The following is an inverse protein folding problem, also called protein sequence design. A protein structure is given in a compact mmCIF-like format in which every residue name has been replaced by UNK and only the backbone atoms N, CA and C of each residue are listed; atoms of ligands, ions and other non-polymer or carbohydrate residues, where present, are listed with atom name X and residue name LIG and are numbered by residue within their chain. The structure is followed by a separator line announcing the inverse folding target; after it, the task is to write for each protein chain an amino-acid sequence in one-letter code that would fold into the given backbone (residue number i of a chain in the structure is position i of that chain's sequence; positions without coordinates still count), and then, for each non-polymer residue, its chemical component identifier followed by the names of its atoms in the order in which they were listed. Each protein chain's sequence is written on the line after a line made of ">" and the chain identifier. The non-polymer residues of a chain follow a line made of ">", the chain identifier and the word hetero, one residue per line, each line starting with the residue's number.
data_IF_968784795031
#
_entry.id   IF_968784795031
#
_cell.length_a   1.000
_cell.length_b   1.000
_cell.length_c   1.000
_cell.angle_alpha   90.00
_cell.angle_beta   90.00
_cell.angle_gamma   90.00
#
_symmetry.space_group_name_H-M   'P 1'
#
loop_
_entity.id
_entity.type
_entity.pdbx_description
1 polymer ?
#
# COMPACT_ATOMS: atom_id res chain seq x y z
N UNK A 1 26.59 9.12 13.05
CA UNK A 1 26.73 8.48 11.68
C UNK A 1 25.53 7.88 11.24
N UNK A 2 24.80 8.87 10.76
CA UNK A 2 23.36 8.23 9.60
C UNK A 2 23.54 8.55 8.36
N UNK A 3 23.38 6.45 8.22
CA UNK A 3 24.00 5.80 7.19
C UNK A 3 22.75 5.29 6.74
N UNK A 4 21.46 5.42 6.79
CA UNK A 4 20.27 5.25 5.83
C UNK A 4 20.16 5.75 4.73
N UNK A 5 20.05 5.40 3.79
CA UNK A 5 19.50 6.25 2.09
C UNK A 5 18.33 6.72 2.51
N UNK A 6 17.98 8.14 1.98
CA UNK A 6 16.49 9.16 2.26
C UNK A 6 15.40 7.81 1.41
N UNK A 7 14.48 7.36 1.91
CA UNK A 7 14.07 6.85 1.53
C UNK A 7 13.71 5.05 2.12
N UNK A 8 14.29 4.98 3.26
CA UNK A 8 13.85 3.69 3.78
C UNK A 8 13.47 4.23 4.44
N UNK A 9 12.30 3.76 4.68
CA UNK A 9 10.82 4.18 5.69
C UNK A 9 11.15 2.91 7.12
N UNK A 10 11.66 3.70 8.12
CA UNK A 10 11.77 3.30 9.97
C UNK A 10 11.15 1.83 10.32
N UNK A 11 11.64 0.97 10.23
CA UNK A 11 11.01 -0.37 10.76
C UNK A 11 10.14 -0.15 11.82
N UNK A 12 8.82 -0.04 11.82
CA UNK A 12 7.91 0.03 12.94
C UNK A 12 7.82 -0.96 13.70
N UNK A 13 7.67 -0.66 14.88
CA UNK A 13 7.87 -1.39 15.99
C UNK A 13 6.50 -2.60 16.00
N UNK A 14 6.19 -3.89 16.51
CA UNK A 14 5.49 -4.95 17.15
C UNK A 14 4.07 -4.62 16.39
N UNK A 15 3.57 -6.13 15.80
CA UNK A 15 1.77 -6.06 15.63
C UNK A 15 1.23 -6.23 16.66
N UNK A 16 0.63 -5.09 16.72
CA UNK A 16 -0.87 -5.11 17.26
C UNK A 16 -2.03 -4.88 16.26
N UNK A 17 -2.90 -5.49 16.40
CA UNK A 17 -4.54 -5.30 15.19
C UNK A 17 -4.52 -4.26 15.82
N UNK A 18 -4.38 -3.14 15.20
CA UNK A 18 -5.57 -1.68 15.97
C UNK A 18 -6.12 -1.46 14.47
N UNK A 19 -7.23 -2.25 14.06
CA UNK A 19 -8.15 -1.54 13.00
C UNK A 19 -8.27 -0.04 13.37
N UNK A 20 -7.95 0.58 12.82
CA UNK A 20 -7.85 2.62 13.41
C UNK A 20 -8.61 3.24 11.79
N UNK A 21 -9.47 3.37 12.20
CA UNK A 21 -10.31 4.04 11.30
C UNK A 21 -8.94 5.28 11.20
N UNK A 22 -8.73 5.51 10.34
CA UNK A 22 -7.62 6.82 9.68
C UNK A 22 -8.60 8.23 9.47
N UNK A 23 -7.94 8.71 10.09
CA UNK A 23 -9.02 10.57 10.04
C UNK A 23 -7.57 11.19 9.21
N UNK A 24 -8.02 11.08 7.74
CA UNK A 24 -7.62 12.01 6.94
C UNK A 24 -7.83 13.28 6.53
N UNK A 25 -6.71 13.82 6.71
CA UNK A 25 -7.24 15.67 6.60
C UNK A 25 -7.56 15.88 4.73
N UNK A 26 -8.33 16.49 5.04
CA UNK A 26 -9.57 16.80 4.31
C UNK A 26 -9.33 18.12 3.46
N UNK A 27 -9.14 17.44 1.91
CA UNK A 27 -9.40 18.30 0.96
C UNK A 27 -10.86 18.66 0.20
N UNK A 28 -11.76 19.66 0.79
CA UNK A 28 -13.33 19.79 0.34
C UNK A 28 -12.91 20.31 -0.83
N UNK A 29 -13.20 19.31 -2.20
CA UNK A 29 -13.31 19.62 -3.45
C UNK A 29 -15.65 19.15 -4.11
N UNK A 30 -15.66 19.97 -4.61
CA UNK A 30 -17.22 19.81 -5.08
C UNK A 30 -17.51 17.81 -5.74
N UNK A 31 -18.32 17.63 -4.91
CA UNK A 31 -19.48 16.72 -4.98
C UNK A 31 -19.33 14.89 -5.46
N UNK A 32 -19.33 15.05 -6.77
CA UNK A 32 -19.22 14.12 -7.85
C UNK A 32 -18.39 13.14 -7.77
N UNK A 33 -17.19 13.78 -8.26
CA UNK A 33 -16.11 13.08 -8.65
C UNK A 33 -14.55 13.28 -8.14
N UNK A 34 -13.71 12.82 -7.55
CA UNK A 34 -12.31 13.13 -6.96
C UNK A 34 -11.87 14.03 -7.80
N UNK A 35 -11.03 15.02 -7.19
CA UNK A 35 -9.93 15.48 -7.73
C UNK A 35 -8.66 14.62 -8.25
N UNK A 36 -8.83 14.58 -9.36
CA UNK A 36 -7.50 14.28 -10.48
C UNK A 36 -6.37 14.34 -10.65
N UNK A 37 -5.45 13.98 -10.74
CA UNK A 37 -4.16 14.78 -11.24
C UNK A 37 -4.08 14.69 -12.48
N UNK A 38 -2.65 15.63 -12.62
CA UNK A 38 -2.77 16.57 -14.01
C UNK A 38 -3.00 15.11 -15.41
N UNK A 39 -1.84 13.99 -15.11
CA UNK A 39 -2.22 12.59 -15.72
C UNK A 39 -2.65 11.57 -15.56
N UNK A 40 -3.56 11.59 -14.42
CA UNK A 40 -4.68 10.85 -13.69
C UNK A 40 -5.86 10.64 -14.73
N UNK A 41 -6.35 9.32 -14.70
CA UNK A 41 -7.61 8.86 -15.84
C UNK A 41 -8.16 8.11 -14.84
N UNK A 42 -9.87 8.17 -14.58
CA UNK A 42 -10.52 7.50 -14.08
C UNK A 42 -10.63 5.73 -15.36
N UNK A 43 -10.47 4.41 -14.90
CA UNK A 43 -10.57 3.40 -15.38
C UNK A 43 -11.84 2.53 -14.52
N UNK A 44 -11.88 2.76 -13.84
CA UNK A 44 -12.89 2.15 -13.65
C UNK A 44 -14.01 2.85 -12.71
N UNK A 45 -15.29 2.81 -12.22
CA UNK A 45 -15.93 3.59 -10.99
C UNK A 45 -17.41 2.50 -10.62
N UNK A 46 -17.12 2.08 -9.40
CA UNK A 46 -18.41 1.15 -9.30
C UNK A 46 -18.87 1.80 -7.83
N UNK A 47 -20.17 2.08 -7.55
CA UNK A 47 -21.13 1.64 -5.96
C UNK A 47 -20.62 0.49 -5.31
N UNK A 48 -20.25 0.37 -4.21
CA UNK A 48 -19.90 -0.81 -3.29
C UNK A 48 -21.31 -1.39 -3.03
N UNK A 49 -21.41 -2.43 -2.18
CA UNK A 49 -22.65 -2.81 -1.85
C UNK A 49 -23.14 -2.37 -0.51
N UNK A 50 -22.06 -1.69 0.93
CA UNK A 50 -22.66 -1.15 2.02
C UNK A 50 -22.54 0.24 1.29
N UNK A 51 -23.07 0.88 0.12
CA UNK A 51 -23.13 2.30 -1.07
C UNK A 51 -22.20 3.17 -0.87
N UNK A 52 -20.89 2.76 -0.29
CA UNK A 52 -19.78 3.52 -0.64
C UNK A 52 -19.36 3.51 -2.11
N UNK A 53 -18.40 4.12 -2.63
CA UNK A 53 -18.01 4.48 -4.10
C UNK A 53 -16.49 4.10 -4.39
N UNK A 54 -16.64 3.61 -5.10
CA UNK A 54 -14.79 3.52 -5.48
C UNK A 54 -14.97 3.73 -6.89
N UNK A 55 -13.36 4.59 -7.43
CA UNK A 55 -13.33 5.26 -8.25
C UNK A 55 -11.70 4.49 -8.65
N UNK A 56 -11.18 3.81 -9.06
CA UNK A 56 -10.18 3.29 -9.33
C UNK A 56 -9.59 4.40 -10.84
N UNK A 57 -8.04 4.58 -10.61
CA UNK A 57 -7.57 5.23 -11.73
C UNK A 57 -6.63 4.80 -12.39
N UNK A 58 -4.89 4.97 -12.90
CA UNK A 58 -4.42 4.66 -13.30
C UNK A 58 -3.06 4.64 -12.36
N UNK A 59 -3.25 5.78 -11.02
CA UNK A 59 -2.55 6.20 -10.17
C UNK A 59 -2.76 6.08 -8.66
N UNK A 60 -4.23 5.86 -8.49
CA UNK A 60 -4.50 5.31 -7.06
C UNK A 60 -6.12 4.88 -7.25
N UNK A 61 -6.84 4.15 -6.13
CA UNK A 61 -8.27 4.43 -5.69
C UNK A 61 -8.61 5.50 -4.70
N UNK A 62 -9.81 5.72 -5.29
CA UNK A 62 -10.46 6.83 -4.18
C UNK A 62 -11.79 5.79 -3.88
N UNK A 63 -12.05 6.20 -2.80
CA UNK A 63 -13.09 5.70 -1.84
C UNK A 63 -14.15 6.37 -1.09
N UNK A 64 -14.81 7.03 -1.40
CA UNK A 64 -16.28 7.91 -0.62
C UNK A 64 -17.31 7.39 0.36
N UNK A 65 -17.39 7.58 1.38
CA UNK A 65 -18.24 6.95 2.39
C UNK A 65 -19.93 6.99 1.70
N UNK A 66 -20.89 6.74 1.70
CA UNK A 66 -21.94 7.17 1.95
C UNK A 66 -22.65 7.71 3.26
N UNK A 67 -22.68 7.29 4.14
CA UNK A 67 -23.17 7.48 5.42
C UNK A 67 -22.33 8.59 6.12
N UNK A 68 -20.94 9.19 5.55
CA UNK A 68 -20.94 10.67 6.38
C UNK A 68 -21.05 11.60 5.75
N UNK A 69 -21.61 12.39 6.05
CA UNK A 69 -21.75 14.20 6.39
C UNK A 69 -20.87 15.02 5.37
N UNK A 70 -20.04 14.15 5.28
CA UNK A 70 -18.52 14.66 4.55
C UNK A 70 -18.44 14.07 3.63
N UNK A 71 -18.27 14.19 2.55
CA UNK A 71 -18.80 14.07 1.16
C UNK A 71 -16.94 13.91 0.50
N UNK A 72 -16.07 13.74 1.38
CA UNK A 72 -14.43 13.58 0.98
C UNK A 72 -14.15 12.57 0.19
N UNK A 73 -13.58 12.88 -1.07
CA UNK A 73 -12.63 11.32 -1.45
C UNK A 73 -11.65 11.26 -1.12
N UNK A 74 -11.56 9.80 0.09
CA UNK A 74 -10.26 9.50 0.19
C UNK A 74 -9.34 8.28 -0.85
N UNK A 75 -8.10 9.31 -0.87
CA UNK A 75 -7.40 8.34 -1.97
C UNK A 75 -6.57 7.69 -1.55
N UNK A 76 -5.95 6.74 -1.94
CA UNK A 76 -4.99 5.90 -1.80
C UNK A 76 -3.82 5.58 -2.94
N UNK A 77 -2.83 5.36 -2.71
CA UNK A 77 -1.90 5.50 -4.57
C UNK A 77 -1.75 3.57 -4.36
N UNK A 78 -1.32 3.03 -5.66
CA UNK A 78 -1.41 1.82 -5.75
C UNK A 78 0.03 1.47 -4.96
N UNK A 79 0.92 2.51 -5.01
CA UNK A 79 2.08 2.01 -4.31
C UNK A 79 2.35 2.02 -2.64
N UNK A 80 0.91 2.57 -2.01
CA UNK A 80 0.69 2.11 -0.79
C UNK A 80 0.07 1.19 -0.60
N UNK A 81 -0.59 0.35 -1.32
CA UNK A 81 -1.22 -1.05 -0.68
C UNK A 81 0.38 -2.04 -0.51
N UNK A 82 0.07 -2.76 0.15
CA UNK A 82 1.12 -4.00 0.28
C UNK A 82 0.70 -5.38 -0.02
N UNK A 83 -0.61 -5.21 0.44
CA UNK A 83 -1.30 -6.62 -0.07
C UNK A 83 -3.04 -6.41 -0.30
N UNK A 84 -3.28 -7.43 -1.13
CA UNK A 84 -4.83 -6.98 -1.79
C UNK A 84 -5.39 -8.72 -0.90
N UNK A 85 -6.46 -8.22 -0.37
CA UNK A 85 -7.24 -10.14 -0.38
C UNK A 85 -8.33 -10.20 -0.36
N UNK A 86 -8.97 -11.44 -0.80
CA UNK A 86 -10.35 -11.29 -1.88
C UNK A 86 -11.55 -12.52 -1.15
N UNK A 87 -11.71 -12.23 -0.21
CA UNK A 87 -12.92 -13.34 0.50
C UNK A 87 -13.77 -13.38 -0.58
N UNK A 88 -14.35 -14.66 -1.39
CA UNK A 88 -15.20 -14.30 -2.03
C UNK A 88 -16.25 -14.87 -1.75
N UNK A 89 -16.57 -15.23 -0.72
CA UNK A 89 -17.86 -16.01 0.04
C UNK A 89 -18.32 -15.14 0.88
N UNK A 90 -18.00 -14.15 1.52
CA UNK A 90 -18.05 -12.96 2.28
C UNK A 90 -18.52 -11.64 1.18
N UNK A 91 -17.23 -11.86 -0.32
CA UNK A 91 -17.80 -10.41 -0.99
C UNK A 91 -16.94 -9.87 -0.34
N UNK A 92 -15.83 -9.89 0.40
CA UNK A 92 -15.02 -8.73 1.34
C UNK A 92 -13.67 -8.83 0.84
N UNK A 93 -13.56 -7.39 -0.10
CA UNK A 93 -11.91 -7.16 -0.01
C UNK A 93 -11.40 -6.33 0.73
N UNK A 94 -10.16 -6.89 1.24
CA UNK A 94 -9.11 -6.00 2.09
C UNK A 94 -7.90 -5.69 1.85
N UNK A 95 -7.76 -4.50 1.78
CA UNK A 95 -6.42 -3.76 1.25
C UNK A 95 -5.15 -3.46 2.47
N UNK A 96 -4.56 -4.03 2.79
CA UNK A 96 -3.03 -3.87 3.27
C UNK A 96 -2.47 -2.33 3.06
N UNK A 97 -2.44 -1.46 3.59
CA UNK A 97 -1.39 -0.67 3.31
C UNK A 97 -0.44 -0.87 4.24
N UNK A 98 1.03 -0.28 3.71
CA UNK A 98 2.64 0.25 4.00
C UNK A 98 1.82 0.92 5.40
N UNK A 99 2.53 0.57 6.27
CA UNK A 99 3.05 1.61 7.61
C UNK A 99 3.46 2.71 6.90
N UNK A 100 3.17 3.86 7.57
CA UNK A 100 3.37 5.70 7.20
C UNK A 100 4.44 5.38 8.31
N UNK A 101 5.58 6.28 8.44
CA UNK A 101 6.63 6.48 10.12
C UNK A 101 6.47 6.27 11.11
N UNK A 102 5.38 6.64 11.52
CA UNK A 102 4.66 7.29 12.53
C UNK A 102 3.38 6.03 12.87
N UNK A 103 2.73 5.09 12.18
CA UNK A 103 1.46 5.01 11.98
C UNK A 103 1.80 2.98 11.98
N UNK A 104 1.07 2.74 12.80
CA UNK A 104 0.91 1.30 12.61
C UNK A 104 0.20 0.90 11.00
N UNK A 105 0.45 -0.69 10.59
CA UNK A 105 -0.03 -0.83 9.07
C UNK A 105 -1.62 -0.92 9.53
N UNK A 106 -2.24 0.10 8.32
CA UNK A 106 -3.62 0.47 7.85
C UNK A 106 -4.17 -0.59 7.04
N UNK A 107 -5.13 -1.11 7.22
CA UNK A 107 -6.02 -1.76 6.33
C UNK A 107 -7.61 -1.46 6.00
N UNK A 108 -8.13 -1.41 4.62
CA UNK A 108 -9.52 -1.14 4.17
C UNK A 108 -9.93 -2.09 3.80
N UNK A 109 -11.68 -2.11 4.28
CA UNK A 109 -12.11 -3.52 3.70
C UNK A 109 -13.25 -2.83 3.18
N UNK A 110 -13.67 -3.17 2.49
CA UNK A 110 -14.67 -3.34 1.00
C UNK A 110 -15.59 -4.30 1.12
N UNK A 111 -17.36 -4.13 1.18
CA UNK A 111 -18.22 -4.99 0.46
C UNK A 111 -18.37 -4.75 -0.77
N UNK A 112 -17.89 -5.75 -1.64
CA UNK A 112 -18.28 -5.70 -3.43
C UNK A 112 -19.18 -6.58 -3.64
N UNK A 113 -19.88 -6.09 -4.59
CA UNK A 113 -21.18 -6.20 -5.56
C UNK A 113 -20.62 -7.63 -5.90
N UNK A 114 -22.14 -8.49 -6.05
CA UNK A 114 -21.69 -9.47 -6.97
C UNK A 114 -21.59 -8.96 -8.67
N UNK A 115 -20.22 -9.74 -9.03
CA UNK A 115 -20.04 -9.97 -10.91
C UNK A 115 -18.80 -8.37 -10.34
N UNK A 116 -18.97 -7.54 -9.54
CA UNK A 116 -17.73 -6.50 -9.64
C UNK A 116 -16.60 -7.16 -9.98
N UNK A 117 -15.76 -5.94 -11.03
CA UNK A 117 -14.91 -6.02 -11.38
C UNK A 117 -13.50 -5.32 -10.13
N UNK A 118 -14.37 -4.85 -9.00
CA UNK A 118 -13.08 -4.31 -8.54
C UNK A 118 -11.75 -4.87 -7.72
N UNK A 119 -12.13 -6.32 -7.56
CA UNK A 119 -10.90 -7.49 -6.68
C UNK A 119 -10.13 -7.39 -8.15
N UNK A 120 -10.36 -7.57 -8.75
CA UNK A 120 -9.32 -8.20 -10.43
C UNK A 120 -8.90 -7.09 -10.52
N UNK A 121 -9.24 -5.76 -10.84
CA UNK A 121 -8.99 -4.26 -11.21
C UNK A 121 -7.78 -3.82 -10.12
N UNK A 122 -8.26 -4.01 -8.80
CA UNK A 122 -7.28 -3.08 -7.68
C UNK A 122 -6.07 -4.22 -7.57
N UNK A 123 -5.91 -5.96 -7.56
CA UNK A 123 -5.27 -7.06 -7.53
C UNK A 123 -4.40 -6.64 -9.03
N UNK A 124 -4.73 -6.34 -10.04
CA UNK A 124 -4.20 -5.66 -11.01
C UNK A 124 -3.23 -4.26 -11.19
N UNK A 125 -4.23 -3.63 -10.75
CA UNK A 125 -3.07 -2.23 -10.17
C UNK A 125 -2.06 -2.13 -9.63
N UNK A 126 -2.20 -3.11 -8.31
CA UNK A 126 -1.36 -3.19 -7.32
C UNK A 126 0.58 -4.35 -7.62
N UNK A 127 -0.11 -4.87 -8.41
CA UNK A 127 0.59 -5.88 -9.15
C UNK A 127 1.83 -4.92 -10.34
N UNK A 128 1.27 -3.74 -11.07
CA UNK A 128 1.80 -3.22 -12.20
C UNK A 128 2.81 -2.40 -11.02
N UNK A 129 2.17 -1.79 -9.76
CA UNK A 129 3.45 -0.70 -9.12
C UNK A 129 5.08 -2.14 -8.79
N UNK A 130 4.51 -3.03 -8.65
CA UNK A 130 5.71 -4.26 -7.91
C UNK A 130 6.64 -4.60 -9.50
N UNK A 131 7.70 -4.01 -9.48
CA UNK A 131 8.94 -4.28 -9.46
C UNK A 131 9.83 -5.56 -9.80
N UNK A 132 10.34 -5.93 -8.18
CA UNK A 132 10.77 -7.06 -7.92
C UNK A 132 10.57 -7.64 -6.53
N UNK A 133 10.57 -8.49 -6.00
CA UNK A 133 10.70 -8.88 -4.00
C UNK A 133 11.97 -9.76 -4.53
N UNK A 134 12.37 -10.11 -2.91
CA UNK A 134 14.04 -10.59 -2.53
C UNK A 134 13.09 -11.02 -1.15
N UNK A 135 13.07 -12.20 -1.16
CA UNK A 135 13.14 -12.86 0.31
C UNK A 135 14.59 -13.21 0.69
N UNK A 136 15.37 -13.01 2.29
CA UNK A 136 16.09 -12.85 3.08
C UNK A 136 15.64 -13.70 4.10
N UNK A 137 16.39 -15.10 4.51
CA UNK A 137 16.25 -15.59 5.42
C UNK A 137 17.70 -15.23 6.65
N UNK A 138 17.57 -14.58 7.42
CA UNK A 138 18.62 -13.73 8.26
C UNK A 138 19.19 -14.59 9.07
N UNK A 139 18.13 -15.60 9.67
CA UNK A 139 17.89 -16.71 10.91
C UNK A 139 17.07 -17.50 10.95
N UNK A 140 17.06 -18.29 11.62
CA UNK A 140 15.78 -19.77 11.21
C UNK A 140 14.85 -19.07 12.09
N UNK A 141 14.55 -17.95 12.77
CA UNK A 141 13.30 -16.93 13.40
C UNK A 141 13.00 -15.44 12.60
N UNK A 142 14.18 -15.42 11.70
CA UNK A 142 13.73 -14.52 11.13
C UNK A 142 13.91 -13.88 9.71
N UNK A 143 12.75 -13.82 9.15
CA UNK A 143 12.97 -13.39 7.47
C UNK A 143 12.51 -11.86 7.18
N UNK A 144 13.52 -11.53 6.12
CA UNK A 144 12.92 -10.26 5.50
C UNK A 144 12.42 -10.33 4.47
N UNK A 145 11.19 -10.01 3.86
CA UNK A 145 11.52 -9.59 2.44
C UNK A 145 11.30 -7.87 2.06
N UNK A 146 11.95 -7.71 0.66
CA UNK A 146 12.49 -6.54 0.62
C UNK A 146 11.61 -6.31 -0.81
N UNK A 147 10.89 -5.19 -1.16
CA UNK A 147 10.10 -5.66 -2.29
C UNK A 147 10.48 -3.75 -3.01
N UNK A 148 10.68 -3.65 -4.55
CA UNK A 148 10.67 -2.11 -5.13
C UNK A 148 9.32 -2.12 -5.25
N UNK A 149 8.79 -1.10 -5.67
CA UNK A 149 7.54 -0.44 -6.01
C UNK A 149 7.70 0.84 -6.55
N UNK A 150 7.08 0.96 -8.22
CA UNK A 150 7.07 2.57 -8.47
C UNK A 150 6.03 2.65 -8.46
N UNK A 151 5.62 4.14 -7.97
CA UNK A 151 4.63 5.17 -8.05
C UNK A 151 4.09 5.69 -9.35
N UNK A 152 2.59 5.04 -9.75
CA UNK A 152 2.73 5.28 -11.09
C UNK A 152 2.05 6.49 -11.35
N UNK A 153 2.20 7.81 -10.54
CA UNK A 153 1.76 8.90 -10.77
C UNK A 153 3.19 9.99 -10.99
N UNK A 154 4.61 9.74 -9.98
CA UNK A 154 5.65 10.63 -10.57
C UNK A 154 6.95 9.06 -10.97
N UNK A 155 6.57 8.29 -11.00
CA UNK A 155 7.46 7.04 -11.03
C UNK A 155 8.87 6.32 -10.41
N UNK A 156 8.48 7.06 -9.32
CA UNK A 156 9.80 7.00 -8.31
C UNK A 156 9.61 5.60 -7.72
N UNK A 157 10.77 5.16 -7.50
CA UNK A 157 11.22 3.56 -6.80
C UNK A 157 11.09 3.65 -5.22
N UNK A 158 10.13 3.03 -4.74
CA UNK A 158 10.10 3.04 -3.14
C UNK A 158 10.32 1.85 -2.69
N UNK A 159 11.26 2.21 -1.84
CA UNK A 159 11.73 0.52 -1.01
C UNK A 159 10.71 0.07 -0.19
N UNK A 160 10.69 -0.70 0.49
CA UNK A 160 10.07 -1.76 1.05
C UNK A 160 10.24 -3.07 1.99
N UNK A 161 10.53 -2.46 3.13
CA UNK A 161 10.85 -3.99 3.99
C UNK A 161 9.92 -4.36 4.89
N UNK A 162 9.62 -5.60 4.63
CA UNK A 162 8.73 -6.19 5.71
C UNK A 162 9.55 -7.19 6.29
N UNK A 163 9.70 -7.38 7.85
CA UNK A 163 10.07 -8.22 8.78
C UNK A 163 9.18 -9.76 9.41
N UNK A 164 9.48 -10.06 9.14
CA UNK A 164 8.78 -11.53 9.56
C UNK A 164 9.36 -12.60 10.72
N UNK A 165 8.85 -13.07 11.58
CA UNK A 165 9.26 -14.06 12.83
C UNK A 165 9.76 -13.07 13.85
N UNK A 166 10.67 -13.63 14.98
CA UNK A 166 11.44 -13.02 15.86
C UNK A 166 12.55 -12.24 15.24
N UNK A 167 12.38 -11.06 14.67
CA UNK A 167 13.77 -10.12 14.21
C UNK A 167 13.82 -9.28 15.47
N UNK A 168 15.10 -9.18 15.44
CA UNK A 168 15.69 -7.60 16.26
C UNK A 168 15.99 -6.91 15.42
N UNK A 169 15.28 -5.30 15.30
CA UNK A 169 15.30 -4.76 14.40
C UNK A 169 16.41 -3.44 14.66
N UNK A 170 17.17 -4.15 15.67
CA UNK A 170 18.61 -3.27 15.99
C UNK A 170 19.83 -4.28 15.78
N UNK A 171 19.79 -5.66 15.06
CA UNK A 171 20.74 -6.58 14.47
C UNK A 171 21.20 -5.71 13.66
N UNK A 172 22.35 -5.66 13.76
CA UNK A 172 23.34 -5.06 12.85
C UNK A 172 23.86 -6.25 11.73
N UNK A 173 23.36 -7.71 12.04
CA UNK A 173 23.55 -8.49 10.82
C UNK A 173 22.19 -8.38 10.19
N UNK A 174 21.27 -8.24 10.59
CA UNK A 174 19.93 -7.98 9.56
C UNK A 174 19.99 -6.98 9.05
N UNK A 175 20.31 -5.65 9.65
CA UNK A 175 20.79 -4.64 9.00
C UNK A 175 21.99 -4.69 7.74
N UNK A 176 22.65 -5.21 8.41
CA UNK A 176 24.18 -5.59 6.55
C UNK A 176 23.34 -6.15 6.14
N UNK A 177 23.03 -7.21 6.26
CA UNK A 177 22.07 -7.81 4.62
C UNK A 177 20.87 -7.25 4.08
N UNK A 178 20.11 -6.52 4.76
CA UNK A 178 19.30 -5.89 3.85
C UNK A 178 19.73 -4.70 3.16
N UNK A 179 20.98 -3.95 3.62
CA UNK A 179 21.85 -2.87 2.69
C UNK A 179 22.52 -3.52 1.32
N UNK A 180 22.77 -4.79 1.88
CA UNK A 180 23.34 -5.82 0.71
C UNK A 180 22.59 -6.02 -0.07
N UNK A 181 21.19 -6.36 -0.06
CA UNK A 181 20.43 -6.73 -0.93
C UNK A 181 20.13 -5.53 -2.14
N UNK A 182 19.92 -3.99 -1.12
CA UNK A 182 19.38 -2.86 -1.19
C UNK A 182 20.27 -2.57 -2.38
N UNK A 183 21.98 -2.91 -1.99
CA UNK A 183 22.53 -2.17 -3.05
C UNK A 183 22.48 -3.03 -4.42
N UNK A 184 22.50 -4.08 -3.87
CA UNK A 184 22.23 -5.53 -5.66
C UNK A 184 21.20 -4.90 -6.48
N UNK A 185 19.74 -4.92 -5.86
CA UNK A 185 19.08 -4.60 -6.53
C UNK A 185 18.66 -3.06 -6.67
N UNK A 186 19.46 -2.11 -6.66
CA UNK A 186 19.63 -0.44 -6.86
C UNK A 186 20.28 -0.75 -8.59
N UNK A 187 21.79 -1.85 -8.20
CA UNK A 187 22.50 -1.65 -9.23
C UNK A 187 21.61 -2.72 -10.53
N UNK A 188 20.67 -3.39 -10.28
CA UNK A 188 20.43 -4.23 -11.53
C UNK A 188 18.98 -2.97 -11.60
N UNK A 189 18.63 -2.57 -11.01
CA UNK A 189 17.42 -1.49 -11.24
C UNK A 189 18.08 0.13 -12.60
N UNK A 190 19.18 -0.04 -12.19
CA UNK A 190 20.30 1.28 -12.68
C UNK A 190 20.23 2.73 -11.59
N UNK A 191 19.04 2.80 -10.72
CA UNK A 191 19.11 3.64 -9.21
C UNK A 191 20.17 3.89 -9.19
#
# INVERSE_FOLDING_TARGET
>A
MDRWPRGVAALGRSVRRMTQVIDVRRHRTDVDRPALGEHERILIHESMADGEEYVGTNCALYLRSATRTDVAWHRVGWAEVSAVEWARTTRTMTLQLWPDKDQASASLRLVVKDRSRVPEFTTERTAACLITTRHVSVSTTCKATVRAQRDPECGEIAWRVHLEGACDHDDPVLGAAIDDILAELATQLGC
#
